data_IF_083668609832
#
_entry.id   IF_083668609832
#
_cell.length_a   1.000
_cell.length_b   1.000
_cell.length_c   1.000
_cell.angle_alpha   90.00
_cell.angle_beta   90.00
_cell.angle_gamma   90.00
#
_symmetry.space_group_name_H-M   'P 1'
#
loop_
_entity.id
_entity.type
_entity.pdbx_description
1 polymer ?
#
# COMPACT_ATOMS: atom_id res chain seq x y z
N UNK A 1 10.19 -21.46 -13.68
CA UNK A 1 10.96 -20.67 -14.04
C UNK A 1 10.26 -19.43 -13.31
N UNK A 2 11.05 -17.83 -13.28
CA UNK A 2 10.88 -17.08 -12.65
C UNK A 2 10.58 -15.93 -13.20
N UNK A 3 9.56 -15.43 -13.23
CA UNK A 3 9.34 -14.18 -14.44
C UNK A 3 10.66 -13.44 -13.77
N UNK A 4 10.99 -12.91 -15.10
CA UNK A 4 11.77 -11.60 -15.04
C UNK A 4 11.35 -10.60 -14.30
N UNK A 5 12.17 -9.95 -13.22
CA UNK A 5 11.32 -9.16 -12.32
C UNK A 5 11.23 -7.30 -13.28
N UNK A 6 11.92 -7.13 -13.97
CA UNK A 6 12.37 -6.03 -14.66
C UNK A 6 11.10 -6.14 -16.04
N UNK A 7 10.82 -5.62 -16.66
CA UNK A 7 10.05 -5.20 -17.41
C UNK A 7 10.45 -4.27 -18.83
N UNK A 8 11.39 -3.58 -18.29
CA UNK A 8 11.83 -2.08 -19.42
C UNK A 8 10.50 -1.11 -19.62
N UNK A 9 9.49 -0.95 -19.60
CA UNK A 9 8.07 -0.44 -19.67
C UNK A 9 8.09 1.18 -19.18
N UNK A 10 9.31 1.03 -17.98
CA UNK A 10 8.88 2.26 -17.41
C UNK A 10 10.81 3.20 -17.73
N UNK A 11 11.20 3.01 -18.97
CA UNK A 11 12.67 3.33 -19.13
C UNK A 11 12.46 5.19 -19.51
N UNK A 12 11.40 4.99 -19.87
CA UNK A 12 11.08 6.87 -20.64
C UNK A 12 10.84 7.59 -19.38
N UNK A 13 10.86 7.21 -17.63
CA UNK A 13 9.91 7.98 -16.80
C UNK A 13 8.79 7.97 -16.77
N UNK A 14 8.15 6.81 -17.43
CA UNK A 14 6.47 6.62 -17.12
C UNK A 14 6.65 5.52 -16.10
N UNK A 15 5.17 5.20 -15.57
CA UNK A 15 4.42 4.02 -15.07
C UNK A 15 3.15 3.31 -15.42
N UNK A 16 2.63 2.67 -14.90
CA UNK A 16 1.54 2.04 -15.19
C UNK A 16 0.80 2.27 -13.53
N UNK A 17 -0.55 2.63 -13.51
CA UNK A 17 -1.46 2.52 -12.33
C UNK A 17 -1.98 1.33 -12.64
N UNK A 18 -2.56 0.88 -11.29
CA UNK A 18 -3.41 -0.14 -10.87
C UNK A 18 -4.84 0.32 -11.94
N UNK A 19 -5.45 -0.60 -12.83
CA UNK A 19 -6.15 -0.92 -14.01
C UNK A 19 -5.89 -0.01 -15.64
N UNK A 20 -4.18 -0.24 -15.32
CA UNK A 20 -3.80 -0.20 -16.38
C UNK A 20 -3.46 1.23 -17.32
N UNK A 21 -4.06 2.26 -16.88
CA UNK A 21 -3.59 3.49 -17.29
C UNK A 21 -2.24 3.95 -16.85
N UNK A 22 -1.39 5.10 -17.65
CA UNK A 22 -0.02 5.24 -17.15
C UNK A 22 -0.08 6.69 -17.13
N UNK A 23 0.82 6.64 -16.08
CA UNK A 23 1.26 8.36 -15.74
C UNK A 23 2.68 8.66 -15.46
N UNK A 24 3.32 9.88 -14.91
CA UNK A 24 4.80 10.16 -14.90
C UNK A 24 5.20 9.57 -13.69
N UNK A 25 6.00 9.22 -13.48
CA UNK A 25 6.69 9.00 -12.15
C UNK A 25 6.82 9.73 -10.99
N UNK A 26 7.11 10.90 -11.67
CA UNK A 26 7.09 11.88 -10.87
C UNK A 26 5.92 12.64 -10.63
N UNK A 27 4.52 12.10 -11.01
CA UNK A 27 3.09 12.59 -10.62
C UNK A 27 3.02 12.30 -9.10
N UNK A 28 2.12 13.00 -8.48
CA UNK A 28 1.83 13.59 -7.10
C UNK A 28 1.33 11.82 -6.52
N UNK A 29 0.26 11.34 -7.22
CA UNK A 29 -0.02 9.99 -7.01
C UNK A 29 1.14 8.73 -6.60
N UNK A 30 1.77 8.68 -7.41
CA UNK A 30 3.26 7.55 -8.02
C UNK A 30 3.76 8.05 -6.31
N UNK A 31 4.42 9.55 -6.07
CA UNK A 31 4.62 9.95 -5.15
C UNK A 31 4.64 9.59 -3.70
N UNK A 32 3.22 9.81 -3.80
CA UNK A 32 2.04 9.43 -2.58
C UNK A 32 1.63 7.62 -2.07
N UNK A 33 2.12 7.05 -3.02
CA UNK A 33 1.80 5.34 -2.69
C UNK A 33 3.44 5.09 -2.20
N UNK A 34 4.65 5.82 -2.87
CA UNK A 34 5.57 5.34 -2.92
C UNK A 34 6.09 5.83 -1.33
N UNK A 35 5.41 7.02 -0.93
CA UNK A 35 6.13 7.48 0.58
C UNK A 35 5.40 6.21 1.72
N UNK A 36 4.02 5.73 0.95
CA UNK A 36 3.52 4.82 1.69
C UNK A 36 4.11 3.13 1.97
N UNK A 37 5.17 2.65 0.64
CA UNK A 37 6.30 1.55 0.60
C UNK A 37 7.41 2.12 1.39
N UNK A 38 8.07 3.27 1.28
CA UNK A 38 8.81 3.61 2.33
C UNK A 38 8.76 3.82 3.57
N UNK A 39 7.42 3.83 4.17
CA UNK A 39 7.24 3.88 5.29
C UNK A 39 6.70 2.15 6.04
N UNK A 40 6.23 1.46 4.78
CA UNK A 40 6.25 0.12 5.19
C UNK A 40 7.25 -0.55 5.25
N UNK A 41 8.86 -0.37 4.37
CA UNK A 41 9.85 -0.87 4.71
C UNK A 41 10.05 -0.30 5.88
N UNK A 42 10.58 0.99 6.26
CA UNK A 42 11.10 0.98 7.73
C UNK A 42 10.08 0.41 8.85
N UNK A 43 8.87 0.08 8.39
CA UNK A 43 8.28 -0.88 9.79
C UNK A 43 8.41 -2.00 9.85
N UNK A 44 8.87 -3.11 8.52
CA UNK A 44 9.30 -3.91 8.12
C UNK A 44 10.78 -4.35 9.07
N UNK A 45 11.13 -3.11 9.05
CA UNK A 45 13.19 -3.20 9.34
C UNK A 45 12.51 -3.16 11.39
N UNK A 46 11.75 -2.60 11.80
CA UNK A 46 11.50 -2.27 13.41
C UNK A 46 11.16 -3.99 13.81
N UNK A 47 10.27 -4.40 12.38
CA UNK A 47 9.23 -5.94 13.29
C UNK A 47 10.90 -6.82 13.24
N UNK A 48 11.56 -6.66 12.28
CA UNK A 48 13.24 -7.74 12.76
C UNK A 48 14.04 -7.00 13.68
N UNK A 49 14.25 -6.07 14.52
CA UNK A 49 14.51 -5.42 15.73
C UNK A 49 14.31 -5.13 17.07
N UNK A 50 12.96 -5.51 16.96
CA UNK A 50 12.06 -5.89 18.32
C UNK A 50 12.07 -7.00 18.82
N UNK A 51 11.84 -7.16 20.22
CA UNK A 51 11.95 -8.40 20.90
C UNK A 51 10.35 -8.93 20.93
N UNK A 52 10.12 -7.58 21.67
CA UNK A 52 8.12 -7.50 22.11
C UNK A 52 7.41 -8.14 20.54
N UNK A 53 7.07 -9.34 21.02
CA UNK A 53 6.24 -10.33 19.97
C UNK A 53 4.45 -9.83 19.88
N UNK A 54 3.96 -8.84 21.01
CA UNK A 54 2.81 -8.26 20.83
C UNK A 54 2.81 -6.71 20.18
N UNK A 55 4.05 -6.01 20.18
CA UNK A 55 4.42 -4.60 19.31
C UNK A 55 4.52 -5.25 17.96
N UNK A 56 5.41 -6.59 17.46
CA UNK A 56 5.44 -6.75 16.52
C UNK A 56 4.07 -7.25 15.59
N UNK A 57 2.99 -8.09 16.37
CA UNK A 57 1.96 -8.03 16.18
C UNK A 57 1.37 -6.63 15.40
N UNK A 58 1.07 -6.03 16.32
CA UNK A 58 0.53 -4.41 15.81
C UNK A 58 1.01 -4.22 14.98
N UNK A 59 2.69 -3.94 14.25
CA UNK A 59 3.51 -3.79 13.29
C UNK A 59 3.00 -4.32 12.15
N UNK A 60 2.45 -5.14 12.51
CA UNK A 60 1.70 -6.22 11.09
C UNK A 60 0.61 -6.20 10.48
N UNK A 61 -0.24 -5.62 11.28
CA UNK A 61 -1.41 -5.33 10.97
C UNK A 61 -1.53 -3.69 10.45
N UNK A 62 -0.53 -2.63 10.83
CA UNK A 62 -0.63 -1.92 10.72
C UNK A 62 0.08 -1.82 9.15
N UNK A 63 0.84 -2.65 8.89
CA UNK A 63 1.62 -2.95 7.43
C UNK A 63 0.78 -3.55 6.38
N UNK A 64 -0.49 -4.35 6.57
CA UNK A 64 -1.31 -4.76 6.51
C UNK A 64 -2.66 -3.72 5.57
N UNK A 65 -2.18 -2.74 6.70
CA UNK A 65 -3.67 -2.03 6.68
C UNK A 65 -3.29 -0.92 5.75
N UNK A 66 -1.92 -0.39 5.52
CA UNK A 66 -1.02 0.64 5.01
C UNK A 66 -1.01 0.07 2.99
N UNK A 67 -0.73 -1.56 3.19
CA UNK A 67 -0.75 -2.17 1.67
C UNK A 67 -2.35 -1.88 1.25
N UNK A 68 -3.01 -1.99 2.14
CA UNK A 68 -4.29 -1.43 1.17
C UNK A 68 -4.60 0.18 0.94
N UNK A 69 -3.99 0.81 1.91
CA UNK A 69 -4.05 2.37 1.81
C UNK A 69 -3.28 2.76 0.14
N UNK A 70 -2.23 2.15 0.15
CA UNK A 70 -0.89 2.07 -1.30
C UNK A 70 -1.80 1.59 -2.51
N UNK A 71 -2.74 0.45 -2.15
CA UNK A 71 -3.63 -0.26 -3.29
C UNK A 71 -4.58 0.94 -3.79
N UNK A 72 -5.17 1.64 -2.62
CA UNK A 72 -6.12 2.59 -3.14
C UNK A 72 -5.65 3.77 -3.94
N UNK A 73 -4.74 4.29 -3.13
CA UNK A 73 -3.73 5.33 -4.09
C UNK A 73 -3.51 5.09 -4.83
N UNK A 74 -2.66 3.61 -5.37
CA UNK A 74 -2.33 3.93 -6.50
C UNK A 74 -3.51 3.31 -8.05
N UNK A 75 -4.65 2.92 -7.29
CA UNK A 75 -6.11 2.98 -7.90
C UNK A 75 -6.60 4.56 -8.51
N UNK A 76 -6.68 4.92 -10.21
CA UNK A 76 -6.65 6.33 -11.02
C UNK A 76 -8.18 6.40 -10.75
N UNK A 77 -8.86 5.28 -10.66
CA UNK A 77 -10.75 5.52 -10.92
C UNK A 77 -11.33 5.43 -9.67
N UNK A 78 -12.83 5.82 -9.63
CA UNK A 78 -13.22 5.96 -8.16
C UNK A 78 -13.78 4.88 -7.50
N UNK A 79 -13.18 4.53 -6.88
CA UNK A 79 -13.35 3.25 -5.82
C UNK A 79 -14.43 3.00 -5.19
N UNK A 80 -16.07 3.60 -5.18
CA UNK A 80 -16.96 3.64 -4.80
C UNK A 80 -18.19 3.06 -6.63
N UNK A 81 -17.18 3.36 -7.08
CA UNK A 81 -17.44 2.54 -8.21
C UNK A 81 -16.89 1.48 -8.77
N UNK A 82 -16.04 0.72 -8.34
CA UNK A 82 -15.23 -0.38 -9.22
C UNK A 82 -15.53 -1.09 -8.73
N UNK A 83 -15.55 -1.88 -9.51
CA UNK A 83 -15.91 -3.78 -9.32
C UNK A 83 -14.82 -4.50 -10.27
N UNK A 84 -14.69 -5.63 -9.54
CA UNK A 84 -13.91 -6.47 -9.44
C UNK A 84 -14.77 -7.79 -9.56
N UNK A 85 -14.64 -8.39 -10.89
CA UNK A 85 -15.68 -9.77 -10.96
C UNK A 85 -17.30 -9.23 -10.49
N UNK A 86 -17.76 -8.40 -10.55
CA UNK A 86 -19.11 -7.77 -10.37
C UNK A 86 -19.36 -8.02 -8.59
N UNK A 87 -17.68 -7.50 -8.11
CA UNK A 87 -18.01 -7.46 -6.39
C UNK A 87 -17.58 -5.48 -6.30
N UNK A 88 -18.38 -5.46 -5.42
CA UNK A 88 -17.85 -3.86 -5.17
C UNK A 88 -16.37 -3.70 -4.59
N UNK A 89 -15.06 -3.19 -5.03
CA UNK A 89 -13.87 -2.59 -4.63
C UNK A 89 -13.74 -1.30 -3.60
N UNK A 90 -15.54 -1.59 -3.30
CA UNK A 90 -15.33 -0.60 -1.77
C UNK A 90 -14.27 -1.14 -0.99
N UNK A 91 -12.83 -0.68 -1.13
CA UNK A 91 -12.18 -0.92 -0.07
C UNK A 91 -12.36 -0.67 0.88
N UNK A 92 -12.21 -1.49 2.31
CA UNK A 92 -12.47 -0.95 3.76
C UNK A 92 -11.41 0.06 3.84
N UNK A 93 -11.49 1.35 4.09
CA UNK A 93 -10.46 2.30 4.42
C UNK A 93 -10.20 2.09 6.41
N UNK A 94 -8.88 1.32 6.54
CA UNK A 94 -8.35 0.98 7.35
C UNK A 94 -8.99 2.52 8.48
N UNK A 95 -9.51 2.17 9.49
CA UNK A 95 -9.83 3.05 10.67
C UNK A 95 -9.61 2.89 11.92
N UNK A 96 -8.46 3.82 12.28
CA UNK A 96 -7.72 3.73 13.64
C UNK A 96 -9.04 3.91 14.32
N UNK A 97 -9.17 2.77 15.43
CA UNK A 97 -10.13 2.94 16.51
C UNK A 97 -9.26 3.76 18.04
N UNK A 98 -10.47 3.88 18.78
CA UNK A 98 -10.20 4.48 20.00
C UNK A 98 -9.24 2.99 21.17
N UNK A 99 -9.67 2.01 20.71
CA UNK A 99 -9.38 0.86 21.15
C UNK A 99 -7.62 0.47 20.66
N UNK A 100 -7.81 0.38 19.26
CA UNK A 100 -5.83 0.63 18.94
C UNK A 100 -5.30 1.28 19.90
N UNK A 101 -5.50 2.72 19.94
CA UNK A 101 -4.53 4.03 20.43
C UNK A 101 -4.46 3.32 21.67
N UNK A 102 -5.74 3.14 22.85
CA UNK A 102 -5.32 2.21 24.47
C UNK A 102 -4.79 1.54 24.71
N UNK A 103 -4.32 0.57 23.53
CA UNK A 103 -3.85 -0.23 23.49
C UNK A 103 -1.96 -0.22 23.57
N UNK A 104 -1.90 0.56 23.37
CA UNK A 104 -0.80 1.34 23.19
C UNK A 104 -0.12 2.40 24.20
N UNK A 105 -1.12 2.71 25.29
CA UNK A 105 -0.70 3.84 26.45
C UNK A 105 -0.62 2.35 27.09
#
# INVERSE_FOLDING_TARGET
MVAKIYTRKGDEGNTSLCGGSRTGKDALRVDAYGTVDELMSFIGLCIVKLDQDEVKDHLLIIQNDLHTVGSNLAYPGNLSQSQINGESIATKIPHVTEKMINRLE
#
